data_IF_391173756221
#
_entry.id   IF_391173756221
#
_cell.length_a   1.000
_cell.length_b   1.000
_cell.length_c   1.000
_cell.angle_alpha   90.00
_cell.angle_beta   90.00
_cell.angle_gamma   90.00
#
_symmetry.space_group_name_H-M   'P 1'
#
loop_
_entity.id
_entity.type
_entity.pdbx_description
1 polymer ?
#
# COMPACT_ATOMS: atom_id res chain seq x y z
N UNK A 1 -15.77 9.03 -2.36
CA UNK A 1 -15.79 9.22 -0.85
C UNK A 1 -16.15 8.05 -0.43
N UNK A 2 -14.48 7.23 0.13
CA UNK A 2 -14.83 5.61 0.61
C UNK A 2 -14.93 5.38 2.02
N UNK A 3 -16.05 5.74 2.47
CA UNK A 3 -16.54 6.03 3.81
C UNK A 3 -16.09 4.97 4.78
N UNK A 4 -15.28 3.99 4.53
CA UNK A 4 -15.24 3.12 5.65
C UNK A 4 -12.88 3.12 5.21
N UNK A 5 -12.66 3.88 4.86
CA UNK A 5 -11.58 3.13 4.37
C UNK A 5 -10.48 4.90 4.18
N UNK A 6 -9.26 4.42 5.06
CA UNK A 6 -7.99 5.75 5.18
C UNK A 6 -7.48 5.91 3.76
N UNK A 7 -7.03 6.55 3.32
CA UNK A 7 -6.09 6.49 2.13
C UNK A 7 -4.65 6.74 2.19
N UNK A 8 -3.99 6.00 2.49
CA UNK A 8 -2.76 5.94 1.98
C UNK A 8 -2.15 6.45 0.74
N UNK A 9 -1.17 7.76 0.42
CA UNK A 9 -0.51 8.36 -0.22
C UNK A 9 0.80 8.23 -0.30
N UNK A 10 1.72 7.58 -0.80
CA UNK A 10 2.93 7.15 -0.70
C UNK A 10 3.77 7.48 -2.16
N UNK A 11 3.43 8.41 -2.82
CA UNK A 11 4.86 8.36 -3.23
C UNK A 11 5.06 9.89 -3.90
N UNK A 12 5.76 10.74 -3.73
CA UNK A 12 6.68 11.93 -4.02
C UNK A 12 6.95 12.21 -5.12
N UNK A 13 6.12 11.40 -6.14
CA UNK A 13 6.40 11.75 -7.70
C UNK A 13 5.28 12.49 -8.21
N UNK A 14 3.52 11.44 -7.41
CA UNK A 14 2.67 11.37 -7.79
C UNK A 14 1.81 11.64 -6.24
N UNK A 15 1.42 12.85 -6.38
CA UNK A 15 0.39 12.89 -4.72
C UNK A 15 -0.59 12.91 -4.68
N UNK A 16 -1.29 12.59 -6.37
CA UNK A 16 -2.76 12.03 -6.08
C UNK A 16 -2.78 10.52 -5.90
N UNK A 17 -1.64 9.58 -6.20
CA UNK A 17 -1.88 7.99 -6.38
C UNK A 17 -1.96 7.62 -4.84
N UNK A 18 -3.05 6.93 -5.02
CA UNK A 18 -3.28 6.20 -3.91
C UNK A 18 -2.47 4.89 -3.98
N UNK A 19 -1.53 4.62 -2.78
CA UNK A 19 -0.52 3.71 -2.80
C UNK A 19 -1.30 2.32 -1.62
N UNK A 20 -2.20 2.66 -0.89
CA UNK A 20 -2.93 2.04 -0.38
C UNK A 20 -4.51 2.67 0.81
N UNK A 21 -4.62 1.66 1.52
CA UNK A 21 -5.90 1.75 1.96
C UNK A 21 -5.89 1.00 3.15
N UNK A 22 -6.41 1.33 4.82
CA UNK A 22 -6.64 1.08 5.58
C UNK A 22 -8.11 1.12 6.12
N UNK A 23 -8.68 -0.03 6.46
CA UNK A 23 -10.09 -0.05 7.06
C UNK A 23 -10.36 0.92 8.36
N UNK A 24 -11.05 1.54 9.02
CA UNK A 24 -11.34 2.16 10.16
C UNK A 24 -11.10 1.39 11.51
N UNK A 25 -12.21 0.20 11.21
CA UNK A 25 -12.57 -0.15 12.69
C UNK A 25 -11.73 -1.61 12.57
N UNK A 26 -11.83 -2.22 11.64
CA UNK A 26 -11.63 -3.70 11.07
C UNK A 26 -9.41 -3.43 11.01
N UNK A 27 -9.22 -4.72 11.50
CA UNK A 27 -7.25 -4.48 11.04
C UNK A 27 -7.32 -5.04 9.65
N UNK A 28 -7.72 -4.31 8.79
CA UNK A 28 -7.51 -4.83 7.06
C UNK A 28 -6.66 -3.44 6.59
N UNK A 29 -6.12 -4.12 6.12
CA UNK A 29 -4.76 -3.20 5.15
C UNK A 29 -5.26 -3.53 3.36
N UNK A 30 -5.01 -2.67 2.38
CA UNK A 30 -4.96 -2.95 1.29
C UNK A 30 -3.89 -1.93 0.53
N UNK A 31 -2.72 -2.70 -0.42
CA UNK A 31 -1.89 -1.81 -0.72
C UNK A 31 -1.65 -2.17 -2.40
N UNK A 32 -1.55 -1.37 -3.39
CA UNK A 32 -1.49 -1.31 -4.83
C UNK A 32 -0.06 -1.92 -4.95
N UNK A 33 0.21 -2.86 -5.60
CA UNK A 33 1.49 -3.01 -6.49
C UNK A 33 1.18 -3.91 -7.56
N UNK A 34 2.63 -3.20 -8.78
CA UNK A 34 2.63 -4.15 -9.95
C UNK A 34 2.77 -5.18 -9.87
N UNK A 35 2.40 -6.62 -10.63
CA UNK A 35 2.66 -7.74 -10.00
C UNK A 35 4.25 -7.93 -10.65
N UNK A 36 4.96 -7.23 -11.93
CA UNK A 36 5.73 -6.87 -11.96
C UNK A 36 6.94 -6.50 -11.65
N UNK A 37 6.37 -5.42 -10.73
CA UNK A 37 7.45 -5.11 -9.38
C UNK A 37 7.84 -5.80 -8.79
N UNK A 38 7.08 -7.13 -7.95
CA UNK A 38 7.13 -7.59 -6.96
C UNK A 38 7.96 -8.84 -7.11
N UNK A 39 8.24 -9.32 -8.62
CA UNK A 39 9.23 -10.36 -8.93
C UNK A 39 10.35 -9.92 -8.71
N UNK A 40 11.06 -8.68 -8.16
CA UNK A 40 12.15 -8.29 -8.47
C UNK A 40 12.87 -8.61 -6.97
N UNK A 41 13.97 -8.21 -6.79
CA UNK A 41 14.85 -8.37 -5.58
C UNK A 41 14.27 -6.84 -4.53
N UNK A 42 14.37 -5.57 -4.87
CA UNK A 42 13.38 -4.69 -4.34
C UNK A 42 12.23 -4.93 -4.08
N UNK A 43 11.38 -5.59 -4.70
CA UNK A 43 9.65 -5.79 -4.88
C UNK A 43 9.39 -6.85 -3.69
N UNK A 44 10.34 -7.69 -3.61
CA UNK A 44 10.78 -8.52 -2.36
C UNK A 44 10.45 -7.58 -0.87
N UNK A 45 11.90 -7.13 -1.26
CA UNK A 45 12.15 -5.90 0.18
C UNK A 45 11.24 -4.83 0.34
N UNK A 46 10.40 -4.37 -0.84
CA UNK A 46 9.41 -3.12 -0.06
C UNK A 46 7.88 -4.50 0.48
N UNK A 47 7.81 -5.52 -0.08
CA UNK A 47 6.88 -6.46 0.03
C UNK A 47 6.64 -6.83 1.87
N UNK A 48 8.06 -7.48 1.81
CA UNK A 48 9.05 -7.57 3.36
C UNK A 48 8.84 -6.03 4.44
N UNK A 49 8.48 -4.97 4.17
CA UNK A 49 8.72 -3.50 4.45
C UNK A 49 7.39 -3.51 4.96
N UNK A 50 6.36 -4.21 3.88
CA UNK A 50 5.26 -3.88 4.33
C UNK A 50 4.44 -4.57 5.29
N UNK A 51 4.64 -5.97 5.24
CA UNK A 51 4.70 -7.01 6.16
C UNK A 51 4.90 -6.71 7.78
N UNK A 52 6.29 -6.22 7.55
CA UNK A 52 6.48 -5.93 9.05
C UNK A 52 6.05 -5.15 9.86
N UNK A 53 5.34 -4.11 8.75
CA UNK A 53 4.33 -2.95 9.44
C UNK A 53 2.93 -2.98 9.62
N UNK A 54 2.68 -3.77 9.30
CA UNK A 54 1.27 -3.92 9.57
C UNK A 54 1.22 -5.01 11.04
#
# INVERSE_FOLDING_TARGET
MLGNYRLDRRRRRDPGLIMGLRHRELDIEGVQFHPESILTRQGHELLANFLKRG
#
